data_IF_278390716701
#
_entry.id   IF_278390716701
#
_cell.length_a   1.000
_cell.length_b   1.000
_cell.length_c   1.000
_cell.angle_alpha   90.00
_cell.angle_beta   90.00
_cell.angle_gamma   90.00
#
_symmetry.space_group_name_H-M   'P 1'
#
loop_
_entity.id
_entity.type
_entity.pdbx_description
1 polymer ?
#
# COMPACT_ATOMS: atom_id res chain seq x y z
N UNK A 1 11.41 -9.47 -0.30
CA UNK A 1 10.61 -8.19 -0.40
C UNK A 1 9.14 -7.97 0.10
N UNK A 2 8.59 -7.99 1.01
CA UNK A 2 7.20 -8.07 1.05
C UNK A 2 6.34 -6.92 0.12
N UNK A 3 5.34 -7.25 -0.64
CA UNK A 3 4.78 -6.26 -1.53
C UNK A 3 3.59 -5.19 -0.82
N UNK A 4 3.16 -5.51 -0.06
CA UNK A 4 2.43 -4.79 1.38
C UNK A 4 2.89 -3.92 1.98
N UNK A 5 4.50 -3.85 2.61
CA UNK A 5 5.44 -3.18 3.36
C UNK A 5 6.43 -3.11 2.18
N UNK A 6 7.13 -2.06 2.02
CA UNK A 6 8.45 -1.78 1.25
C UNK A 6 9.28 -1.49 1.85
N UNK A 7 9.40 -1.20 3.48
CA UNK A 7 10.23 -0.88 4.24
C UNK A 7 10.30 -2.01 5.03
N UNK A 8 10.41 -3.01 5.32
CA UNK A 8 9.94 -4.06 5.98
C UNK A 8 11.42 -4.16 6.51
N UNK A 9 12.10 -4.04 7.81
CA UNK A 9 13.68 -4.65 8.19
C UNK A 9 14.03 -5.56 8.73
N UNK A 10 12.73 -6.21 9.31
CA UNK A 10 12.89 -7.44 9.80
C UNK A 10 11.85 -8.72 9.07
N UNK A 11 12.37 -10.02 8.94
CA UNK A 11 11.29 -10.95 8.90
C UNK A 11 11.17 -11.70 9.94
N UNK A 12 9.89 -11.72 10.27
CA UNK A 12 9.16 -12.52 11.58
C UNK A 12 8.77 -14.01 11.06
N UNK A 13 9.53 -14.77 12.31
CA UNK A 13 8.85 -16.75 11.73
C UNK A 13 7.94 -16.90 12.64
N UNK A 14 6.77 -17.05 11.38
CA UNK A 14 5.51 -17.65 11.77
C UNK A 14 5.10 -19.21 12.65
N UNK A 15 4.78 -18.63 13.61
CA UNK A 15 4.64 -20.07 14.66
C UNK A 15 4.05 -21.04 14.48
N UNK A 16 3.10 -20.57 13.48
CA UNK A 16 1.95 -21.83 12.82
C UNK A 16 3.33 -23.34 11.93
N UNK A 17 3.73 -22.58 11.11
CA UNK A 17 4.18 -23.06 9.48
C UNK A 17 5.65 -22.73 9.72
N UNK A 18 6.51 -22.58 10.77
CA UNK A 18 7.93 -22.17 11.13
C UNK A 18 8.58 -21.21 10.13
N UNK A 19 8.15 -20.91 9.01
CA UNK A 19 8.43 -20.42 7.61
C UNK A 19 9.05 -18.83 8.07
N UNK A 20 9.20 -18.09 7.32
CA UNK A 20 9.73 -16.54 7.58
C UNK A 20 8.72 -15.73 6.59
N UNK A 21 8.20 -14.37 6.82
CA UNK A 21 7.67 -13.67 6.40
C UNK A 21 7.63 -12.33 6.41
N UNK A 22 7.52 -11.42 5.81
CA UNK A 22 8.12 -9.78 6.14
C UNK A 22 6.78 -9.21 6.90
N UNK A 23 5.80 -9.38 6.83
CA UNK A 23 4.12 -9.11 6.73
C UNK A 23 3.07 -10.37 6.58
N UNK A 24 2.10 -10.06 8.29
CA UNK A 24 1.00 -10.69 7.89
C UNK A 24 -0.15 -11.37 6.64
N UNK A 25 -0.09 -10.13 6.02
CA UNK A 25 -0.64 -10.54 4.78
C UNK A 25 0.56 -10.87 3.46
N UNK A 26 1.44 -11.42 3.90
CA UNK A 26 2.59 -12.62 3.00
C UNK A 26 2.06 -13.69 3.59
N UNK A 27 2.16 -13.82 4.32
CA UNK A 27 1.54 -15.45 5.45
C UNK A 27 0.26 -15.94 4.95
N UNK A 28 -1.16 -14.92 4.99
CA UNK A 28 -1.77 -15.26 4.33
C UNK A 28 -2.55 -15.41 3.17
N UNK A 29 -1.68 -15.10 2.08
CA UNK A 29 -1.21 -15.25 0.85
C UNK A 29 -0.88 -16.11 0.48
N UNK A 30 0.46 -16.95 1.46
CA UNK A 30 1.28 -18.17 1.10
C UNK A 30 0.75 -19.20 1.64
N UNK A 31 -0.13 -19.38 2.67
CA UNK A 31 -1.04 -20.38 3.45
C UNK A 31 -2.52 -20.47 3.71
N UNK A 32 -2.58 -21.90 3.64
CA UNK A 32 -4.26 -21.69 3.81
C UNK A 32 -4.65 -21.51 4.79
N UNK A 33 -4.13 -21.16 6.14
CA UNK A 33 -4.30 -21.38 7.64
C UNK A 33 -4.14 -19.86 8.15
N UNK A 34 -4.90 -19.12 9.17
CA UNK A 34 -4.78 -17.94 9.90
C UNK A 34 -2.93 -18.34 10.60
N UNK A 35 -2.81 -17.06 10.67
CA UNK A 35 -1.58 -16.98 11.73
C UNK A 35 -1.89 -17.08 13.36
N UNK A 36 -0.94 -17.87 13.73
CA UNK A 36 -1.20 -18.46 15.37
C UNK A 36 -0.38 -17.61 15.69
N UNK A 37 -0.88 -17.24 16.93
CA UNK A 37 -1.07 -15.60 17.93
C UNK A 37 0.17 -16.39 18.82
N UNK A 38 1.14 -15.80 19.65
CA UNK A 38 2.25 -16.29 20.40
C UNK A 38 2.90 -14.91 21.25
N UNK A 39 2.61 -15.23 22.18
CA UNK A 39 3.59 -14.40 23.34
C UNK A 39 4.70 -13.77 22.98
N UNK A 40 5.59 -14.34 22.36
CA UNK A 40 7.42 -14.71 22.00
C UNK A 40 7.26 -15.15 20.42
N UNK A 41 8.07 -14.11 20.15
CA UNK A 41 7.99 -13.80 18.69
C UNK A 41 9.57 -13.96 18.47
N UNK A 42 9.95 -14.56 17.01
CA UNK A 42 11.39 -14.99 16.48
C UNK A 42 11.66 -13.86 15.42
N UNK A 43 12.16 -13.10 15.36
CA UNK A 43 12.61 -11.77 14.25
C UNK A 43 14.08 -12.12 13.49
N UNK A 44 14.11 -11.99 12.37
CA UNK A 44 15.52 -12.15 11.59
C UNK A 44 15.50 -10.31 11.28
N UNK A 45 16.46 -9.84 12.00
CA UNK A 45 16.96 -8.71 11.02
C UNK A 45 17.62 -8.53 9.63
N UNK A 46 17.20 -8.08 8.57
CA UNK A 46 17.33 -7.95 7.08
C UNK A 46 19.18 -7.17 7.17
N UNK A 47 19.11 -6.39 8.02
CA UNK A 47 20.86 -5.87 8.15
C UNK A 47 21.84 -6.96 8.77
N UNK A 48 22.19 -6.80 9.79
CA UNK A 48 22.58 -8.11 10.14
C UNK A 48 22.75 -9.77 9.74
N UNK A 49 21.24 -9.69 9.18
CA UNK A 49 20.56 -11.16 9.36
C UNK A 49 20.95 -12.52 10.19
N UNK A 50 21.21 -11.65 11.71
CA UNK A 50 21.07 -12.79 13.16
C UNK A 50 19.59 -12.74 13.42
N UNK A 51 19.06 -13.84 14.02
CA UNK A 51 17.69 -14.33 14.29
C UNK A 51 17.78 -13.65 15.63
N UNK A 52 17.08 -13.19 16.10
CA UNK A 52 16.69 -12.81 18.06
C UNK A 52 15.37 -13.02 18.25
N UNK A 53 14.89 -13.28 19.50
CA UNK A 53 13.69 -13.71 19.91
C UNK A 53 13.33 -12.19 20.87
N UNK A 54 11.93 -11.85 20.68
CA UNK A 54 11.70 -10.88 21.90
C UNK A 54 10.38 -11.64 21.88
N UNK A 55 9.89 -11.38 23.47
CA UNK A 55 8.65 -11.58 24.11
C UNK A 55 8.14 -10.45 24.58
N UNK A 56 6.57 -10.28 23.89
CA UNK A 56 5.84 -9.36 23.81
C UNK A 56 5.10 -8.76 24.85
N UNK A 57 5.01 -9.52 26.47
CA UNK A 57 4.64 -9.60 27.19
C UNK A 57 4.95 -8.30 28.10
N UNK A 58 6.37 -8.09 27.80
CA UNK A 58 6.97 -6.93 28.35
C UNK A 58 7.79 -6.55 27.31
N UNK A 59 7.52 -5.27 26.73
CA UNK A 59 7.32 -4.34 25.41
C UNK A 59 8.22 -3.27 26.12
N UNK A 60 9.51 -2.76 25.76
CA UNK A 60 10.48 -1.26 26.04
C UNK A 60 10.96 -0.72 25.25
N UNK A 61 10.80 0.49 25.32
CA UNK A 61 11.46 1.42 24.07
C UNK A 61 12.62 0.88 23.42
N UNK A 62 13.77 0.29 24.07
CA UNK A 62 15.21 -0.50 24.06
C UNK A 62 14.60 -1.44 22.95
N UNK A 63 13.41 -2.33 23.20
CA UNK A 63 12.99 -3.13 22.21
C UNK A 63 12.68 -3.13 20.74
N UNK A 64 12.80 -1.97 20.22
CA UNK A 64 12.34 -1.29 18.91
C UNK A 64 13.60 -1.41 17.98
N UNK A 65 14.87 -1.82 19.13
CA UNK A 65 16.06 -2.17 18.39
C UNK A 65 16.44 -3.50 18.13
N UNK A 66 17.25 -3.90 17.14
CA UNK A 66 17.93 -5.16 17.01
C UNK A 66 19.05 -5.41 17.82
N UNK A 67 19.13 -6.52 18.97
CA UNK A 67 19.99 -6.47 20.13
C UNK A 67 21.58 -6.62 19.14
N UNK A 68 21.89 -6.51 17.71
CA UNK A 68 22.90 -7.25 17.19
C UNK A 68 23.84 -6.06 16.54
N UNK A 69 23.24 -5.17 16.17
CA UNK A 69 23.02 -4.16 15.04
C UNK A 69 22.61 -2.67 15.01
N UNK A 70 21.74 -2.56 16.47
CA UNK A 70 20.98 -1.29 16.94
C UNK A 70 20.17 -0.28 15.66
N UNK A 71 19.70 -1.77 14.75
CA UNK A 71 18.81 -1.45 14.06
C UNK A 71 17.15 -1.24 14.25
N UNK A 72 16.91 0.30 14.21
CA UNK A 72 15.37 0.36 14.58
C UNK A 72 14.70 -0.02 13.59
N UNK A 73 13.83 -1.36 13.65
CA UNK A 73 13.13 -2.00 13.19
C UNK A 73 11.48 -1.82 13.22
N UNK A 74 11.17 -0.92 14.26
CA UNK A 74 9.84 -0.40 14.67
C UNK A 74 9.80 1.22 13.76
N UNK A 75 9.10 0.87 12.64
CA UNK A 75 9.18 2.36 11.78
C UNK A 75 7.74 1.83 11.17
N UNK A 76 7.56 3.41 11.29
CA UNK A 76 5.93 3.78 10.36
C UNK A 76 6.11 2.90 8.97
N UNK A 77 5.30 1.71 8.60
CA UNK A 77 5.06 1.03 7.21
C UNK A 77 4.75 1.87 6.31
N UNK A 78 5.21 1.99 5.18
CA UNK A 78 5.24 2.47 4.32
C UNK A 78 4.60 1.38 2.95
N UNK A 79 3.31 1.89 2.90
CA UNK A 79 2.39 0.81 1.79
C UNK A 79 2.17 1.65 0.52
N UNK A 80 2.02 0.89 -0.65
CA UNK A 80 1.93 1.45 -1.94
C UNK A 80 0.94 2.11 -2.30
N UNK A 81 0.75 3.08 -2.23
CA UNK A 81 -0.48 4.19 -2.77
C UNK A 81 -0.35 4.01 -4.04
N UNK A 82 -1.47 3.56 -4.46
CA UNK A 82 -2.11 3.86 -6.02
C UNK A 82 -1.89 4.48 -6.43
N UNK A 83 -1.13 5.46 -6.87
CA UNK A 83 -1.13 6.49 -8.19
C UNK A 83 -1.76 6.66 -9.48
N UNK A 84 -3.02 7.10 -9.42
CA UNK A 84 -3.58 7.01 -10.79
C UNK A 84 -2.88 8.12 -11.65
N UNK A 85 -1.82 7.83 -12.52
CA UNK A 85 -1.30 8.71 -13.67
C UNK A 85 -2.20 8.61 -14.66
N UNK A 86 -2.65 9.78 -14.73
CA UNK A 86 -3.49 9.94 -16.25
C UNK A 86 -2.33 10.12 -17.07
N UNK A 87 -1.97 9.25 -17.92
CA UNK A 87 -1.32 9.37 -19.57
C UNK A 87 -1.81 10.44 -20.13
N UNK A 88 -1.38 12.11 -20.34
CA UNK A 88 -2.08 12.48 -21.50
C UNK A 88 -1.42 12.06 -22.62
N UNK A 89 -1.56 12.03 -23.69
CA UNK A 89 -1.05 11.39 -25.42
C UNK A 89 -0.98 13.35 -25.78
N UNK A 90 -0.02 13.35 -26.38
CA UNK A 90 0.15 14.65 -27.11
C UNK A 90 -1.20 15.59 -27.22
N UNK A 91 -1.01 16.66 -26.44
CA UNK A 91 -2.03 17.35 -26.46
C UNK A 91 -2.54 18.38 -27.78
N UNK A 92 -1.62 17.87 -29.15
CA UNK A 92 -1.78 18.17 -30.33
C UNK A 92 -2.89 17.63 -31.08
N UNK A 93 -2.96 16.36 -30.84
CA UNK A 93 -3.34 15.24 -31.25
C UNK A 93 -4.83 15.25 -30.39
N UNK A 94 -5.21 15.25 -29.13
CA UNK A 94 -6.42 15.03 -28.26
C UNK A 94 -6.51 16.31 -27.58
N UNK A 95 -6.92 16.98 -27.52
CA UNK A 95 -7.49 18.06 -27.23
C UNK A 95 -8.43 18.01 -26.17
N UNK A 96 -9.40 16.77 -25.62
CA UNK A 96 -10.06 16.81 -24.55
C UNK A 96 -9.12 17.06 -23.24
N UNK A 97 -8.16 16.89 -22.57
CA UNK A 97 -7.52 16.95 -21.55
C UNK A 97 -6.92 18.77 -21.43
N UNK A 98 -7.53 19.60 -22.26
CA UNK A 98 -7.33 21.20 -22.09
C UNK A 98 -8.54 21.48 -22.05
N UNK A 99 -8.37 22.41 -20.78
CA UNK A 99 -9.86 22.92 -20.81
C UNK A 99 -9.61 24.14 -21.02
N UNK A 100 -10.74 24.81 -22.36
CA UNK A 100 -10.36 26.28 -22.71
C UNK A 100 -11.52 26.94 -22.06
N UNK A 101 -11.00 27.94 -21.36
CA UNK A 101 -12.19 28.74 -20.84
C UNK A 101 -12.54 29.63 -21.07
N UNK A 102 -12.62 29.63 -22.39
CA UNK A 102 -13.55 30.77 -22.91
C UNK A 102 -14.39 29.95 -23.88
N UNK A 103 -14.92 28.72 -23.47
CA UNK A 103 -15.76 27.58 -23.63
C UNK A 103 -16.53 27.70 -22.31
N UNK A 104 -18.01 27.97 -22.34
CA UNK A 104 -18.56 28.08 -21.14
C UNK A 104 -19.12 26.16 -21.19
N UNK A 105 -18.30 25.65 -20.18
CA UNK A 105 -18.50 24.63 -19.18
C UNK A 105 -20.06 23.99 -18.96
N UNK A 106 -20.51 23.89 -20.59
CA UNK A 106 -21.75 22.82 -20.58
C UNK A 106 -22.47 21.98 -19.32
N UNK A 107 -22.15 22.14 -18.02
CA UNK A 107 -22.60 21.18 -17.35
C UNK A 107 -23.87 20.15 -17.73
N UNK A 108 -23.20 19.24 -18.44
CA UNK A 108 -23.94 17.98 -18.77
C UNK A 108 -24.61 17.04 -17.56
N UNK A 109 -25.52 17.82 -16.76
CA UNK A 109 -26.33 17.48 -15.83
C UNK A 109 -27.62 16.27 -16.45
N UNK A 110 -27.94 14.95 -16.24
CA UNK A 110 -28.93 14.08 -17.23
C UNK A 110 -30.37 14.72 -16.56
N UNK A 111 -30.13 15.77 -15.30
CA UNK A 111 -31.75 16.13 -15.27
C UNK A 111 -32.17 17.39 -15.46
N UNK A 112 -31.18 18.51 -16.17
CA UNK A 112 -31.25 19.70 -16.93
C UNK A 112 -30.85 19.58 -18.54
N UNK A 113 -32.19 19.08 -19.67
CA UNK A 113 -31.18 19.25 -20.96
C UNK A 113 -31.16 20.63 -21.39
N UNK A 114 -29.83 20.71 -22.29
CA UNK A 114 -29.33 21.89 -22.64
C UNK A 114 -30.53 22.18 -24.04
N UNK A 115 -30.19 23.35 -24.48
CA UNK A 115 -30.97 23.82 -25.93
C UNK A 115 -30.92 23.21 -26.97
N UNK A 116 -29.58 22.71 -26.82
CA UNK A 116 -28.93 21.66 -27.88
C UNK A 116 -29.85 20.30 -28.20
N UNK A 117 -30.01 19.66 -27.02
CA UNK A 117 -30.38 18.19 -26.91
C UNK A 117 -32.26 18.86 -27.60
N UNK A 118 -32.74 20.13 -27.45
CA UNK A 118 -34.08 20.24 -28.17
C UNK A 118 -34.53 20.24 -29.55
N UNK A 119 -33.22 20.54 -30.12
CA UNK A 119 -32.76 20.85 -31.78
C UNK A 119 -32.84 20.07 -32.59
N UNK A 120 -32.20 18.80 -31.77
CA UNK A 120 -32.29 16.97 -32.34
C UNK A 120 -33.69 16.64 -32.71
N UNK A 121 -34.55 17.05 -31.67
CA UNK A 121 -35.94 16.21 -31.59
C UNK A 121 -37.02 16.81 -32.53
N UNK A 122 -36.50 18.40 -33.67
CA UNK A 122 -37.32 18.64 -34.54
C UNK A 122 -36.85 18.58 -35.96
N UNK A 123 -35.62 17.75 -36.14
CA UNK A 123 -35.30 17.22 -37.40
C UNK A 123 -36.33 16.08 -37.99
#
# INVERSE_FOLDING_TARGET
MCKHILNAQVSVRAPCCKQWYDCAECHDEAQPHALGKTMEMVFMCKKCRKAFRKDMETYEDSDEFCPHCDNHYVIEAKTAAPMLGVEGEDARMDNRMIRDDRVKTQTRNLWEPTDDDFADVLG
#
